data_IF_680577411955
#
_entry.id   IF_680577411955
#
_cell.length_a   1.000
_cell.length_b   1.000
_cell.length_c   1.000
_cell.angle_alpha   90.00
_cell.angle_beta   90.00
_cell.angle_gamma   90.00
#
_symmetry.space_group_name_H-M   'P 1'
#
loop_
_entity.id
_entity.type
_entity.pdbx_description
1 polymer ?
#
# COMPACT_ATOMS: atom_id res chain seq x y z
N UNK A 1 -22.38 -11.62 0.54
CA UNK A 1 -22.18 -10.72 0.24
C UNK A 1 -21.31 -10.06 -0.09
N UNK A 2 -19.53 -10.16 1.18
CA UNK A 2 -18.39 -10.08 1.14
C UNK A 2 -17.75 -10.75 -0.30
N UNK A 3 -18.44 -11.92 -0.91
CA UNK A 3 -17.53 -13.15 -1.52
C UNK A 3 -18.06 -11.91 -2.71
N UNK A 4 -18.87 -11.36 -3.16
CA UNK A 4 -19.22 -11.03 -4.45
C UNK A 4 -18.22 -9.97 -4.56
N UNK A 5 -17.92 -9.03 -3.78
CA UNK A 5 -16.72 -7.80 -3.92
C UNK A 5 -15.50 -8.81 -4.45
N UNK A 6 -14.81 -9.87 -3.25
CA UNK A 6 -14.08 -10.89 -3.99
C UNK A 6 -13.44 -10.94 -5.06
N UNK A 7 -14.88 -11.85 -5.74
CA UNK A 7 -14.88 -12.28 -6.97
C UNK A 7 -14.77 -11.07 -7.71
N UNK A 8 -15.40 -10.28 -7.91
CA UNK A 8 -15.17 -8.65 -8.60
C UNK A 8 -13.68 -8.31 -8.94
N UNK A 9 -12.71 -8.05 -7.83
CA UNK A 9 -11.32 -8.03 -7.67
C UNK A 9 -10.95 -8.94 -8.35
N UNK A 10 -11.20 -10.29 -8.24
CA UNK A 10 -10.53 -11.50 -8.62
C UNK A 10 -10.58 -11.96 -10.11
N UNK A 11 -11.21 -11.49 -10.54
CA UNK A 11 -12.43 -11.51 -12.21
C UNK A 11 -11.35 -10.04 -13.04
N UNK A 12 -10.45 -8.96 -12.03
CA UNK A 12 -10.44 -7.69 -13.14
C UNK A 12 -11.33 -6.56 -13.05
N UNK A 13 -12.46 -7.23 -12.31
CA UNK A 13 -13.41 -6.70 -12.55
C UNK A 13 -13.54 -5.09 -11.80
N UNK A 14 -12.62 -4.00 -12.09
CA UNK A 14 -12.49 -3.07 -10.99
C UNK A 14 -13.71 -2.11 -11.26
N UNK A 15 -14.34 -1.76 -12.71
CA UNK A 15 -15.66 -0.92 -12.09
C UNK A 15 -16.81 -1.16 -11.87
N UNK A 16 -16.66 -2.25 -11.88
CA UNK A 16 -17.88 -3.60 -11.33
C UNK A 16 -17.98 -3.48 -9.68
N UNK A 17 -16.64 -3.74 -9.41
CA UNK A 17 -16.27 -3.67 -7.71
C UNK A 17 -16.51 -2.24 -7.44
N UNK A 18 -15.83 -1.02 -7.91
CA UNK A 18 -16.26 0.24 -7.40
C UNK A 18 -17.88 0.52 -7.09
N UNK A 19 -18.76 0.54 -8.47
CA UNK A 19 -19.87 0.12 -8.36
C UNK A 19 -20.53 -0.62 -6.83
N UNK A 20 -19.96 -1.62 -7.02
CA UNK A 20 -21.23 -2.47 -5.54
C UNK A 20 -19.92 -1.94 -4.20
N UNK A 21 -18.83 -2.00 -4.52
CA UNK A 21 -18.47 -0.77 -2.81
C UNK A 21 -18.73 0.18 -2.63
N UNK A 22 -19.42 1.10 -3.14
CA UNK A 22 -20.42 2.56 -2.97
C UNK A 22 -21.95 1.86 -2.64
N UNK A 23 -22.30 0.79 -3.39
CA UNK A 23 -23.48 0.83 -2.88
C UNK A 23 -23.24 -0.74 -1.22
N UNK A 24 -22.33 -0.40 -1.14
CA UNK A 24 -22.14 -1.55 0.12
C UNK A 24 -20.81 -0.95 1.08
N UNK A 25 -21.43 0.05 1.53
CA UNK A 25 -20.37 0.99 2.26
C UNK A 25 -19.98 -0.05 3.70
N UNK A 26 -21.30 0.12 4.38
CA UNK A 26 -20.61 -0.99 5.52
C UNK A 26 -19.91 -2.46 5.66
N UNK A 27 -19.96 -2.91 4.32
CA UNK A 27 -19.76 -4.03 4.18
C UNK A 27 -17.97 -3.96 4.22
N UNK A 28 -17.69 -5.25 5.57
CA UNK A 28 -15.85 -4.87 5.91
C UNK A 28 -15.69 -6.13 4.73
N UNK A 29 -14.58 -6.22 4.22
CA UNK A 29 -13.79 -6.96 2.76
C UNK A 29 -12.85 -7.50 3.83
N UNK A 30 -12.72 -8.78 4.51
CA UNK A 30 -11.42 -9.60 4.19
C UNK A 30 -10.57 -10.18 3.21
N UNK A 31 -9.56 -9.59 3.15
CA UNK A 31 -8.50 -10.27 1.98
C UNK A 31 -7.60 -10.92 2.70
N UNK A 32 -7.58 -11.35 4.18
CA UNK A 32 -6.71 -11.86 4.47
C UNK A 32 -6.05 -13.05 4.36
N UNK A 33 -4.18 -13.03 3.93
CA UNK A 33 -3.93 -13.87 2.63
C UNK A 33 -4.36 -14.20 1.16
N UNK A 34 -5.00 -13.69 0.76
CA UNK A 34 -5.57 -13.76 -0.53
C UNK A 34 -4.40 -13.34 -1.42
N UNK A 35 -4.60 -13.94 -2.95
CA UNK A 35 -3.50 -13.82 -3.88
C UNK A 35 -4.27 -12.73 -4.78
N UNK A 36 -3.94 -11.45 -4.92
CA UNK A 36 -3.92 -10.94 -6.19
C UNK A 36 -2.81 -10.28 -7.30
N UNK A 37 -1.63 -11.49 -7.05
CA UNK A 37 -0.32 -11.32 -7.35
C UNK A 37 -0.78 -11.35 -8.90
N UNK A 38 -0.05 -9.78 -9.75
CA UNK A 38 -0.01 -9.51 -11.14
C UNK A 38 -1.56 -9.00 -11.67
N UNK A 39 -2.40 -8.36 -10.72
CA UNK A 39 -3.99 -8.42 -11.36
C UNK A 39 -3.86 -7.07 -11.20
N UNK A 40 -4.43 -6.28 -12.10
CA UNK A 40 -5.34 -4.67 -12.46
C UNK A 40 -6.08 -4.85 -11.35
N UNK A 41 -5.75 -4.12 -10.70
CA UNK A 41 -6.34 -3.43 -9.29
C UNK A 41 -6.70 -1.57 -9.34
N UNK A 42 -6.14 -1.03 -10.49
CA UNK A 42 -5.60 0.13 -10.60
C UNK A 42 -6.90 1.16 -10.25
N UNK A 43 -7.22 1.95 -9.44
CA UNK A 43 -8.05 3.02 -8.89
C UNK A 43 -9.31 2.43 -8.02
N UNK A 44 -9.36 0.76 -7.76
CA UNK A 44 -10.55 0.15 -6.47
C UNK A 44 -10.31 0.47 -5.75
N UNK A 45 -11.44 1.22 -5.11
CA UNK A 45 -11.74 1.29 -3.63
C UNK A 45 -11.49 0.45 -2.08
N UNK A 46 -10.98 -0.13 -2.18
CA UNK A 46 -9.97 -1.05 -0.96
C UNK A 46 -10.27 -0.23 0.65
N UNK A 47 -10.70 1.22 0.63
CA UNK A 47 -10.24 1.94 1.87
C UNK A 47 -11.34 0.87 2.97
N UNK A 48 -10.15 0.65 4.37
CA UNK A 48 -11.07 0.11 5.45
C UNK A 48 -10.81 -1.43 5.30
N UNK A 49 -9.99 -1.95 4.22
CA UNK A 49 -10.01 -3.57 3.87
C UNK A 49 -9.32 -4.29 5.23
N UNK A 50 -9.41 -5.43 5.12
CA UNK A 50 -8.37 -5.99 6.08
C UNK A 50 -7.92 -7.13 5.35
N UNK A 51 -6.53 -7.00 4.92
CA UNK A 51 -5.75 -7.61 4.45
C UNK A 51 -4.68 -7.86 4.69
N UNK A 52 -4.39 -8.30 5.63
CA UNK A 52 -2.67 -8.52 6.79
C UNK A 52 -2.48 -10.22 6.08
N UNK A 53 -0.90 -10.27 5.34
CA UNK A 53 -0.47 -10.97 4.60
C UNK A 53 -1.53 -11.02 3.38
N UNK A 54 -2.05 -10.57 2.68
CA UNK A 54 -2.25 -10.33 1.29
C UNK A 54 -1.04 -10.18 0.44
N UNK A 55 -1.52 -10.79 -0.83
CA UNK A 55 -0.15 -11.28 -1.90
C UNK A 55 -0.40 -9.65 -3.19
N UNK A 56 -0.43 -8.62 -3.11
CA UNK A 56 -0.23 -8.00 -4.48
C UNK A 56 1.45 -7.88 -4.82
N UNK A 57 1.74 -8.87 -5.26
CA UNK A 57 3.08 -8.88 -5.90
C UNK A 57 3.13 -8.89 -7.36
N UNK A 58 3.43 -7.75 -7.90
CA UNK A 58 3.84 -7.27 -9.67
C UNK A 58 2.37 -6.48 -9.90
N UNK A 59 1.34 -6.80 -8.70
CA UNK A 59 -0.13 -6.02 -8.89
C UNK A 59 0.28 -4.35 -9.76
N UNK A 60 -0.76 -4.07 -10.49
CA UNK A 60 -0.93 -2.67 -10.95
C UNK A 60 -2.26 -1.78 -9.69
N UNK A 61 -1.72 -1.41 -8.90
CA UNK A 61 -2.68 -0.78 -7.25
C UNK A 61 -2.24 0.69 -8.39
N UNK A 62 -2.31 1.19 -9.18
CA UNK A 62 -2.40 2.68 -9.62
C UNK A 62 -3.26 3.75 -9.14
N UNK A 63 -3.11 4.72 -8.26
CA UNK A 63 -4.30 5.55 -7.75
C UNK A 63 -5.44 4.26 -6.97
N UNK A 64 -4.83 3.71 -6.57
CA UNK A 64 -5.70 2.59 -5.82
C UNK A 64 -6.24 3.20 -4.55
N UNK A 65 -7.11 3.14 -3.86
CA UNK A 65 -7.43 3.48 -2.66
C UNK A 65 -7.53 2.37 -0.94
N UNK A 66 -6.19 2.63 -0.23
CA UNK A 66 -5.85 1.44 0.90
C UNK A 66 -6.07 2.62 2.18
N UNK A 67 -7.01 3.75 2.05
CA UNK A 67 -6.83 4.63 3.55
C UNK A 67 -7.49 3.50 4.39
N UNK A 68 -7.33 3.75 5.40
CA UNK A 68 -7.25 2.64 6.79
C UNK A 68 -7.14 1.88 6.56
N UNK A 69 -6.75 0.70 5.81
CA UNK A 69 -6.41 -0.35 5.33
C UNK A 69 -5.52 -1.37 6.25
N UNK A 70 -5.88 -2.22 7.16
CA UNK A 70 -4.69 -3.15 7.33
C UNK A 70 -4.04 -4.10 6.51
N UNK A 71 -3.07 -4.08 6.05
CA UNK A 71 -2.15 -4.19 5.00
C UNK A 71 -1.05 -4.90 6.13
N UNK A 72 -1.22 -5.65 7.31
CA UNK A 72 0.20 -5.74 7.94
C UNK A 72 1.12 -7.23 7.52
N UNK A 73 2.03 -7.36 7.23
CA UNK A 73 2.70 -8.18 6.48
C UNK A 73 2.84 -8.45 5.10
N UNK A 74 1.67 -7.60 4.44
CA UNK A 74 1.00 -7.53 3.01
C UNK A 74 2.41 -7.83 1.70
N UNK A 75 2.07 -8.56 0.73
CA UNK A 75 3.15 -8.35 0.20
C UNK A 75 2.98 -7.44 -1.28
N UNK A 76 3.68 -6.79 -1.36
CA UNK A 76 3.24 -5.74 -2.69
C UNK A 76 4.61 -5.69 -3.40
N UNK A 77 5.93 -6.40 -3.37
CA UNK A 77 7.18 -7.03 -3.88
C UNK A 77 6.77 -6.75 -5.79
N UNK A 78 7.63 -5.35 -6.15
CA UNK A 78 7.83 -5.15 -7.76
C UNK A 78 5.87 -4.51 -7.99
N UNK A 79 5.09 -4.04 -7.22
CA UNK A 79 3.92 -3.78 -7.46
C UNK A 79 4.13 -2.48 -8.16
N UNK A 80 2.87 -1.63 -8.64
CA UNK A 80 2.80 -0.79 -9.43
C UNK A 80 1.70 0.03 -8.43
N UNK A 81 2.47 0.97 -7.13
CA UNK A 81 1.35 1.67 -6.37
C UNK A 81 1.92 3.39 -6.82
N UNK A 82 2.01 3.75 -7.77
CA UNK A 82 1.89 4.95 -8.05
C UNK A 82 1.07 5.55 -8.08
N UNK A 83 0.68 6.93 -6.56
CA UNK A 83 -0.31 7.71 -6.73
C UNK A 83 -1.37 6.90 -5.85
N UNK A 84 -0.92 5.98 -5.78
CA UNK A 84 -1.54 4.94 -4.68
C UNK A 84 -1.89 5.78 -3.07
N UNK A 85 -2.99 5.23 -2.63
CA UNK A 85 -3.71 6.29 -1.11
C UNK A 85 -3.43 5.16 -0.06
N UNK A 86 -2.32 5.06 0.60
CA UNK A 86 -2.00 4.30 2.00
C UNK A 86 -2.09 5.65 3.55
N UNK A 87 -3.06 6.52 3.27
CA UNK A 87 -3.39 7.37 4.62
C UNK A 87 -3.89 6.08 5.51
N UNK A 88 -3.33 6.70 6.92
CA UNK A 88 -3.38 5.87 7.82
C UNK A 88 -3.59 4.33 7.67
N UNK A 89 -2.94 3.85 6.83
CA UNK A 89 -2.94 2.32 7.20
C UNK A 89 -2.25 1.83 7.51
N UNK A 90 -2.28 0.44 8.31
CA UNK A 90 -1.50 -0.34 9.15
C UNK A 90 -0.39 -1.10 7.83
N UNK A 91 0.69 -1.16 7.95
CA UNK A 91 1.71 -1.51 7.26
C UNK A 91 2.84 -2.26 7.58
N UNK A 92 2.60 -3.02 9.10
CA UNK A 92 3.86 -3.77 9.62
C UNK A 92 4.02 -4.41 9.37
N UNK A 93 5.68 -4.11 8.56
CA UNK A 93 6.35 -5.74 8.12
C UNK A 93 5.90 -5.82 6.40
N UNK A 94 5.32 -5.17 6.00
CA UNK A 94 4.42 -5.04 4.58
C UNK A 94 5.90 -5.10 3.59
N UNK A 95 6.19 -5.89 2.43
CA UNK A 95 6.89 -6.33 1.95
C UNK A 95 6.86 -5.55 0.38
N UNK A 96 7.52 -4.34 0.03
CA UNK A 96 7.80 -3.47 -0.88
C UNK A 96 9.09 -3.21 -1.98
N UNK A 97 9.43 -4.38 -1.78
CA UNK A 97 11.28 -4.38 -2.48
C UNK A 97 10.60 -4.08 -3.52
N UNK A 98 11.74 -3.62 -4.60
CA UNK A 98 11.64 -3.02 -5.59
C UNK A 98 10.24 -2.54 -6.57
N UNK A 99 8.88 -2.10 -5.94
CA UNK A 99 7.74 -1.56 -5.60
C UNK A 99 7.91 0.15 -6.23
N UNK A 100 6.88 0.42 -7.24
CA UNK A 100 6.93 1.63 -7.53
C UNK A 100 6.07 2.55 -6.72
N UNK A 101 6.46 3.43 -5.85
CA UNK A 101 5.50 4.15 -5.23
C UNK A 101 5.44 5.79 -5.37
N UNK A 102 5.83 5.90 -7.12
CA UNK A 102 6.24 7.35 -7.07
C UNK A 102 4.76 8.48 -6.50
N UNK A 103 4.85 9.32 -6.08
CA UNK A 103 3.44 9.96 -5.75
C UNK A 103 2.45 9.43 -5.00
N UNK A 104 3.01 8.06 -4.27
CA UNK A 104 1.74 7.35 -3.31
C UNK A 104 2.29 8.61 -2.33
N UNK A 105 0.96 8.36 -1.71
CA UNK A 105 0.30 8.65 0.00
C UNK A 105 0.38 7.98 1.19
N UNK A 106 1.66 8.14 2.05
CA UNK A 106 1.48 7.04 3.26
C UNK A 106 1.45 7.89 4.88
N UNK A 107 1.03 9.16 4.05
CA UNK A 107 0.44 10.34 5.64
C UNK A 107 -0.22 9.49 6.50
N UNK A 108 0.23 9.62 7.60
CA UNK A 108 -0.14 9.06 9.04
C UNK A 108 0.18 7.08 8.82
N UNK A 109 0.49 6.74 7.79
CA UNK A 109 0.85 5.55 7.82
C UNK A 109 1.79 4.49 8.73
N UNK A 110 1.32 3.05 9.12
CA UNK A 110 2.49 2.71 10.06
C UNK A 110 3.24 1.71 9.38
N UNK A 111 4.31 1.85 8.62
CA UNK A 111 5.47 1.32 8.16
C UNK A 111 6.25 0.46 8.84
N UNK A 112 6.36 0.52 10.29
CA UNK A 112 7.42 -0.01 10.78
C UNK A 112 8.45 -1.71 10.62
N UNK A 113 9.13 -1.39 10.14
CA UNK A 113 9.85 -2.78 9.67
C UNK A 113 9.60 -3.10 8.60
N UNK A 114 8.77 -2.36 7.76
CA UNK A 114 8.53 -2.96 6.20
C UNK A 114 10.13 -2.70 5.78
N UNK A 115 9.78 -3.89 4.46
CA UNK A 115 11.46 -4.32 3.60
C UNK A 115 10.65 -3.03 2.47
N UNK A 116 11.29 -2.14 2.00
CA UNK A 116 11.47 -1.13 1.06
C UNK A 116 12.45 -1.19 0.35
N UNK A 117 13.03 -2.16 0.16
CA UNK A 117 14.86 -2.19 -0.43
C UNK A 117 13.93 -1.96 -2.18
N UNK A 118 14.68 -1.02 -2.66
CA UNK A 118 15.19 -0.36 -3.64
C UNK A 118 13.92 0.10 -4.82
N UNK A 119 12.84 0.38 -3.33
CA UNK A 119 11.84 1.09 -3.70
C UNK A 119 11.96 2.43 -4.71
N UNK A 120 10.93 2.99 -4.88
CA UNK A 120 10.92 3.90 -6.14
C UNK A 120 10.08 5.08 -5.40
N UNK A 121 10.38 5.98 -4.84
CA UNK A 121 9.30 6.65 -3.96
C UNK A 121 9.61 8.31 -4.46
N UNK A 122 10.06 8.47 -5.49
CA UNK A 122 10.05 10.17 -5.94
C UNK A 122 8.55 10.62 -5.75
N UNK A 123 8.10 11.56 -4.95
CA UNK A 123 7.91 12.71 -4.58
C UNK A 123 6.28 12.04 -3.60
N UNK A 124 7.12 10.56 -3.50
CA UNK A 124 5.81 10.07 -2.13
C UNK A 124 5.79 10.99 -0.74
N UNK A 125 4.82 10.74 -0.12
CA UNK A 125 4.87 12.08 0.80
C UNK A 125 4.50 10.48 2.41
N UNK A 126 5.29 11.00 3.07
CA UNK A 126 5.45 10.20 4.42
C UNK A 126 5.46 10.92 5.73
N UNK A 127 4.51 12.18 5.27
CA UNK A 127 3.93 13.06 6.75
C UNK A 127 4.09 12.23 7.80
N UNK A 128 4.51 12.36 9.08
CA UNK A 128 3.74 11.59 10.05
C UNK A 128 3.46 10.24 10.09
N UNK A 129 4.21 9.54 9.11
CA UNK A 129 4.66 7.92 9.12
C UNK A 129 5.37 7.42 9.96
N UNK A 130 5.40 6.07 10.63
CA UNK A 130 5.83 6.04 11.08
C UNK A 130 6.77 4.43 10.09
N UNK A 131 7.92 4.98 10.24
CA UNK A 131 9.36 4.35 9.15
C UNK A 131 10.08 3.47 10.33
N UNK A 132 10.15 3.35 11.39
CA UNK A 132 10.88 2.64 12.22
C UNK A 132 11.44 1.26 11.61
N UNK A 133 12.60 1.24 11.70
CA UNK A 133 13.24 -0.30 11.35
C UNK A 133 13.00 -0.48 10.08
N UNK A 134 12.45 0.39 9.46
CA UNK A 134 12.54 -0.20 7.91
C UNK A 134 13.69 0.22 6.93
N UNK A 135 13.82 -1.26 5.94
CA UNK A 135 14.93 -1.11 5.46
C UNK A 135 14.51 -0.13 3.99
N UNK A 136 15.83 0.34 3.69
CA UNK A 136 15.45 1.42 2.46
C UNK A 136 16.65 1.53 1.24
N UNK A 137 17.65 0.30 1.59
CA UNK A 137 18.66 0.17 0.86
C UNK A 137 18.32 0.09 -0.33
N UNK A 138 19.27 1.38 -1.38
CA UNK A 138 19.03 1.30 -3.31
C UNK A 138 17.60 2.13 -3.27
N UNK A 139 16.74 2.26 -2.50
CA UNK A 139 15.95 3.35 -2.72
C UNK A 139 15.55 4.34 -2.94
N UNK A 140 15.27 4.83 -4.20
CA UNK A 140 14.94 6.52 -4.59
C UNK A 140 14.20 7.51 -4.48
N UNK A 141 14.51 8.25 -3.17
CA UNK A 141 13.78 9.27 -2.06
C UNK A 141 13.87 10.36 -2.81
N UNK A 142 14.18 10.77 -3.52
CA UNK A 142 14.51 11.96 -4.23
C UNK A 142 13.40 12.47 -4.66
N UNK A 143 12.76 13.53 -3.64
CA UNK A 143 11.56 14.67 -3.30
C UNK A 143 10.94 14.08 -2.57
N UNK A 144 11.14 12.79 -1.55
CA UNK A 144 10.45 12.82 -0.59
C UNK A 144 10.22 13.26 0.12
N UNK A 145 8.95 13.40 0.62
CA UNK A 145 7.98 14.11 1.82
C UNK A 145 8.13 14.03 3.13
N UNK A 146 9.02 13.64 4.56
CA UNK A 146 9.54 12.92 5.40
C UNK A 146 8.66 13.63 6.91
N UNK A 147 8.09 15.20 6.82
CA UNK A 147 7.74 16.01 7.55
C UNK A 147 7.42 14.90 9.17
N UNK A 148 8.20 15.10 9.96
CA UNK A 148 7.65 14.43 11.27
C UNK A 148 7.64 12.77 11.16
N UNK A 149 8.05 11.91 10.18
CA UNK A 149 8.00 11.07 10.01
C UNK A 149 8.93 10.04 10.79
N UNK A 150 8.99 8.98 11.37
CA UNK A 150 9.57 8.58 12.79
C UNK A 150 10.65 7.61 11.70
N UNK A 151 12.10 7.73 12.10
CA UNK A 151 13.00 6.97 11.27
C UNK A 151 13.77 6.14 12.36
N UNK A 152 13.74 6.37 13.71
CA UNK A 152 14.67 5.21 14.02
C UNK A 152 15.17 4.09 14.00
N UNK A 153 16.42 3.81 13.53
CA UNK A 153 16.76 2.44 12.98
C UNK A 153 16.40 2.63 11.49
N UNK A 154 16.11 3.52 10.88
CA UNK A 154 16.29 3.32 9.00
C UNK A 154 16.86 4.59 8.69
N UNK A 155 18.18 4.07 7.94
CA UNK A 155 18.97 4.46 7.50
C UNK A 155 18.70 5.46 6.45
N UNK A 156 17.42 6.73 6.47
CA UNK A 156 17.07 7.27 5.30
C UNK A 156 18.34 8.50 4.62
N UNK A 157 18.78 8.61 3.48
CA UNK A 157 19.70 9.59 2.93
C UNK A 157 19.34 11.29 3.09
N UNK A 158 19.54 12.03 3.94
CA UNK A 158 19.52 13.12 4.40
C UNK A 158 18.61 13.31 6.06
N UNK A 159 18.53 12.53 6.76
CA UNK A 159 18.12 12.30 7.87
C UNK A 159 19.20 12.37 8.89
N UNK A 160 19.85 13.89 8.59
CA UNK A 160 21.02 14.12 10.22
C UNK A 160 20.60 15.47 10.74
#
# INVERSE_FOLDING_TARGET
>A
MSSQGESLLTEGKVAEFNRWRMSNLTIKLDFSGKNFSGKNLAGAYLNGVVAPNANFAGANLSGTNFVQADLNGANFERANCTETLFMYAEMKGAKLAGADATRANFMWANLQGADMTGIKMSQTVFVEANLTGAKVEGADSAGAHLKYAKLEGTPWAGSS
#
